data_IF_280568709789
#
_entry.id   IF_280568709789
#
_cell.length_a   1.000
_cell.length_b   1.000
_cell.length_c   1.000
_cell.angle_alpha   90.00
_cell.angle_beta   90.00
_cell.angle_gamma   90.00
#
_symmetry.space_group_name_H-M   'P 1'
#
loop_
_entity.id
_entity.type
_entity.pdbx_description
1 polymer ?
#
# COMPACT_ATOMS: atom_id res chain seq x y z
N UNK A 1 -5.82 0.93 14.81
CA UNK A 1 -6.69 -0.20 15.64
C UNK A 1 -6.51 -1.48 14.72
N UNK A 2 -6.28 -2.28 15.20
CA UNK A 2 -6.30 -3.79 14.38
C UNK A 2 -7.61 -4.52 13.73
N UNK A 3 -7.60 -4.91 12.68
CA UNK A 3 -8.80 -4.90 11.78
C UNK A 3 -9.85 -5.89 12.46
N UNK A 4 -9.42 -7.17 13.09
CA UNK A 4 -10.04 -7.51 14.29
C UNK A 4 -10.79 -7.45 15.16
N UNK A 5 -10.56 -5.55 15.88
CA UNK A 5 -11.84 -5.05 16.59
C UNK A 5 -12.58 -4.48 15.99
N UNK A 6 -12.40 -3.50 14.65
CA UNK A 6 -13.44 -3.36 13.78
C UNK A 6 -14.59 -4.02 13.62
N UNK A 7 -14.11 -5.41 13.29
CA UNK A 7 -14.84 -6.95 13.21
C UNK A 7 -15.84 -6.76 14.12
N UNK A 8 -15.05 -6.97 15.58
CA UNK A 8 -15.79 -6.97 16.77
C UNK A 8 -17.21 -5.75 16.93
N UNK A 9 -16.92 -4.86 16.65
CA UNK A 9 -18.09 -3.32 16.57
C UNK A 9 -18.86 -3.90 15.70
N UNK A 10 -18.45 -4.28 14.82
CA UNK A 10 -19.29 -4.49 13.13
C UNK A 10 -20.26 -5.17 13.46
N UNK A 11 -19.93 -6.94 14.17
CA UNK A 11 -20.90 -7.59 14.80
C UNK A 11 -21.30 -7.58 15.63
N UNK A 12 -21.06 -6.91 16.77
CA UNK A 12 -21.78 -6.25 17.86
C UNK A 12 -22.89 -5.37 17.39
N UNK A 13 -22.85 -4.52 16.25
CA UNK A 13 -24.08 -3.75 15.18
C UNK A 13 -24.93 -4.68 15.00
N UNK A 14 -24.40 -6.16 14.39
CA UNK A 14 -25.62 -6.75 13.89
C UNK A 14 -25.69 -7.44 14.82
N UNK A 15 -25.92 -7.96 16.75
CA UNK A 15 -26.21 -8.60 17.24
C UNK A 15 -27.66 -7.03 18.28
N UNK A 16 -26.72 -5.64 17.98
CA UNK A 16 -28.00 -4.64 18.03
C UNK A 16 -29.48 -4.94 17.48
N UNK A 17 -29.13 -5.59 16.11
CA UNK A 17 -30.24 -5.36 15.31
C UNK A 17 -31.36 -6.77 15.86
N UNK A 18 -30.39 -8.22 16.01
CA UNK A 18 -31.10 -9.16 16.58
C UNK A 18 -31.75 -8.84 17.49
N UNK A 19 -31.17 -7.87 18.81
CA UNK A 19 -31.91 -7.77 19.95
C UNK A 19 -33.25 -6.53 19.90
N UNK A 20 -32.76 -5.48 19.14
CA UNK A 20 -33.79 -4.76 18.53
C UNK A 20 -35.06 -5.72 17.85
N UNK A 21 -35.27 -7.16 17.11
CA UNK A 21 -35.97 -7.56 16.25
C UNK A 21 -36.86 -7.95 17.44
N UNK A 22 -36.23 -9.01 18.66
CA UNK A 22 -36.81 -9.33 19.72
C UNK A 22 -37.46 -8.75 20.61
N UNK A 23 -36.87 -7.12 20.65
CA UNK A 23 -37.43 -5.92 21.55
C UNK A 23 -39.00 -5.92 20.81
N UNK A 24 -39.17 -5.94 19.94
CA UNK A 24 -40.23 -5.71 18.95
C UNK A 24 -41.37 -6.94 18.81
N UNK A 25 -40.84 -7.55 18.26
CA UNK A 25 -41.42 -9.27 18.84
C UNK A 25 -42.13 -9.00 19.64
N UNK A 26 -41.55 -9.03 20.90
CA UNK A 26 -41.99 -8.81 22.49
C UNK A 26 -43.22 -7.94 22.70
N UNK A 27 -42.97 -6.69 22.00
CA UNK A 27 -44.06 -5.56 22.06
C UNK A 27 -45.19 -5.69 21.01
N UNK A 28 -45.35 -6.79 20.01
CA UNK A 28 -46.43 -7.69 20.11
C UNK A 28 -46.58 -6.51 18.14
N UNK A 29 -44.83 -5.97 17.44
CA UNK A 29 -45.55 -4.92 16.11
C UNK A 29 -45.55 -5.79 15.40
N UNK A 30 -46.63 -5.30 14.62
CA UNK A 30 -47.15 -6.09 13.35
C UNK A 30 -47.35 -5.50 12.13
N UNK A 31 -46.81 -4.10 12.29
CA UNK A 31 -46.81 -2.86 11.05
C UNK A 31 -45.87 -3.39 9.64
N UNK A 32 -44.74 -4.63 10.19
CA UNK A 32 -43.93 -5.04 9.26
C UNK A 32 -43.86 -6.21 9.68
N UNK A 33 -42.89 -7.21 8.91
CA UNK A 33 -42.50 -8.37 9.46
C UNK A 33 -40.95 -8.37 10.36
N UNK A 34 -41.27 -8.48 11.65
CA UNK A 34 -40.17 -7.83 12.06
C UNK A 34 -38.78 -8.99 12.13
N UNK A 35 -38.96 -10.41 11.36
CA UNK A 35 -38.02 -11.39 10.67
C UNK A 35 -37.43 -10.98 9.55
N UNK A 36 -37.62 -9.54 9.46
CA UNK A 36 -36.67 -8.90 8.46
C UNK A 36 -35.49 -8.01 9.38
N UNK A 37 -35.51 -7.76 10.47
CA UNK A 37 -34.82 -7.07 11.16
C UNK A 37 -33.66 -8.40 11.32
N UNK A 38 -33.69 -9.73 11.35
CA UNK A 38 -32.96 -10.81 11.45
C UNK A 38 -32.14 -10.89 10.02
N UNK A 39 -32.93 -11.10 9.24
CA UNK A 39 -32.34 -10.59 7.64
C UNK A 39 -31.24 -9.56 7.36
N UNK A 40 -31.74 -8.24 8.08
CA UNK A 40 -30.96 -7.58 7.99
C UNK A 40 -29.27 -7.70 8.71
N UNK A 41 -29.98 -8.21 9.50
CA UNK A 41 -28.71 -8.53 10.73
C UNK A 41 -27.32 -9.59 10.26
N UNK A 42 -28.18 -10.46 9.47
CA UNK A 42 -27.36 -11.55 8.91
C UNK A 42 -26.84 -10.98 8.14
N UNK A 43 -27.37 -10.06 7.17
CA UNK A 43 -26.63 -9.64 5.96
C UNK A 43 -25.70 -8.73 6.68
N UNK A 44 -25.90 -8.24 7.66
CA UNK A 44 -25.17 -7.02 8.28
C UNK A 44 -23.33 -7.85 8.60
N UNK A 45 -23.65 -8.75 9.21
CA UNK A 45 -22.76 -10.19 9.96
C UNK A 45 -21.90 -10.43 8.49
N UNK A 46 -22.34 -10.86 7.52
CA UNK A 46 -21.49 -11.20 6.55
C UNK A 46 -20.75 -9.61 6.10
N UNK A 47 -21.50 -8.72 5.90
CA UNK A 47 -20.42 -7.65 5.47
C UNK A 47 -19.32 -7.29 6.13
N UNK A 48 -20.03 -7.76 7.18
CA UNK A 48 -18.91 -7.29 8.59
C UNK A 48 -17.66 -8.09 8.16
N UNK A 49 -17.77 -9.30 8.04
CA UNK A 49 -17.02 -10.44 7.31
C UNK A 49 -16.03 -9.96 6.46
N UNK A 50 -17.01 -9.61 5.31
CA UNK A 50 -16.36 -9.06 3.99
C UNK A 50 -15.48 -8.12 4.44
N UNK A 51 -15.91 -6.86 4.62
CA UNK A 51 -14.81 -5.67 4.93
C UNK A 51 -13.58 -6.18 6.13
N UNK A 52 -13.68 -7.12 6.93
CA UNK A 52 -12.97 -7.59 7.89
C UNK A 52 -11.68 -8.48 7.08
N UNK A 53 -11.85 -9.21 6.25
CA UNK A 53 -11.27 -10.11 5.44
C UNK A 53 -10.25 -9.27 4.34
N UNK A 54 -10.72 -8.18 3.97
CA UNK A 54 -10.14 -6.74 3.28
C UNK A 54 -8.93 -6.51 4.10
N UNK A 55 -9.19 -5.68 5.18
CA UNK A 55 -8.35 -5.31 6.10
C UNK A 55 -7.60 -5.76 6.41
N UNK A 56 -8.10 -7.36 6.69
CA UNK A 56 -7.11 -7.95 7.38
C UNK A 56 -5.64 -8.84 6.59
N UNK A 57 -6.28 -9.13 4.99
CA UNK A 57 -5.13 -9.17 3.85
C UNK A 57 -4.19 -8.22 3.73
N UNK A 58 -4.97 -6.92 3.69
CA UNK A 58 -4.25 -5.23 3.04
C UNK A 58 -3.19 -5.29 4.60
N UNK A 59 -3.21 -5.41 5.56
CA UNK A 59 -2.56 -5.12 6.37
C UNK A 59 -1.11 -6.07 7.04
N UNK A 60 -1.55 -7.51 6.63
CA UNK A 60 -0.34 -8.15 6.57
C UNK A 60 0.11 -8.22 5.13
N UNK A 61 -0.28 -8.17 4.45
CA UNK A 61 0.60 -8.02 2.86
C UNK A 61 1.28 -7.00 2.97
N UNK A 62 0.62 -5.49 3.54
CA UNK A 62 1.68 -4.56 4.05
C UNK A 62 2.80 -5.04 4.59
N UNK A 63 3.11 -5.39 5.91
CA UNK A 63 3.79 -5.85 6.96
C UNK A 63 4.36 -7.29 6.10
N UNK A 64 4.88 -7.87 5.00
CA UNK A 64 5.29 -8.62 4.29
C UNK A 64 6.33 -8.12 3.52
N UNK A 65 5.50 -7.01 3.04
CA UNK A 65 6.14 -5.93 1.90
C UNK A 65 7.07 -5.56 2.29
N UNK A 66 7.37 -4.87 3.42
CA UNK A 66 8.16 -3.86 4.53
C UNK A 66 9.58 -5.18 4.62
N UNK A 67 9.67 -6.70 4.79
CA UNK A 67 10.29 -7.63 4.96
C UNK A 67 11.45 -7.58 3.56
N UNK A 68 12.03 -6.87 3.06
CA UNK A 68 13.00 -7.74 1.44
C UNK A 68 13.50 -8.51 2.24
N UNK A 69 13.71 -9.62 1.16
CA UNK A 69 14.86 -10.48 1.14
C UNK A 69 14.60 -11.66 2.09
N UNK A 70 13.29 -12.02 2.32
CA UNK A 70 12.72 -12.47 3.57
C UNK A 70 12.03 -13.72 2.73
N UNK A 71 12.71 -15.16 2.64
CA UNK A 71 12.32 -16.65 1.90
C UNK A 71 10.97 -16.85 2.20
N UNK A 72 10.43 -16.42 3.06
CA UNK A 72 9.37 -17.19 3.92
C UNK A 72 8.09 -15.85 2.95
N UNK A 73 8.18 -15.84 2.47
CA UNK A 73 7.06 -14.85 1.58
C UNK A 73 5.63 -15.52 1.05
N UNK A 74 4.61 -15.86 1.25
CA UNK A 74 3.65 -16.72 0.10
C UNK A 74 3.93 -16.48 -1.41
N UNK A 75 3.81 -17.62 -2.00
CA UNK A 75 4.34 -17.61 -3.12
C UNK A 75 3.11 -16.75 -4.33
N UNK A 76 1.96 -16.84 -4.11
CA UNK A 76 0.86 -15.79 -4.08
C UNK A 76 1.28 -14.06 -4.14
N UNK A 77 2.21 -14.06 -3.12
CA UNK A 77 2.47 -12.66 -2.98
C UNK A 77 3.58 -11.98 -3.94
N UNK A 78 4.50 -13.04 -4.11
CA UNK A 78 6.11 -12.67 -4.90
C UNK A 78 5.54 -12.53 -6.26
N UNK A 79 4.11 -13.13 -6.97
CA UNK A 79 3.53 -13.06 -8.13
C UNK A 79 2.40 -11.91 -8.37
N UNK A 80 2.26 -11.04 -6.81
CA UNK A 80 1.33 -9.80 -7.17
C UNK A 80 1.88 -8.89 -7.85
N UNK A 81 1.29 -8.55 -8.93
CA UNK A 81 1.60 -7.40 -9.96
C UNK A 81 1.64 -6.37 -9.47
N UNK A 82 2.76 -5.55 -9.77
CA UNK A 82 2.75 -4.01 -9.57
C UNK A 82 2.93 -3.21 -10.73
N UNK A 83 2.17 -1.92 -10.52
CA UNK A 83 2.33 -1.10 -11.95
C UNK A 83 3.65 -0.44 -12.10
N UNK A 84 3.86 -0.34 -13.15
CA UNK A 84 5.21 0.52 -13.21
C UNK A 84 5.01 2.46 -13.01
N UNK A 85 4.10 2.92 -12.72
CA UNK A 85 3.88 4.15 -12.23
C UNK A 85 3.62 3.90 -10.96
N UNK A 86 3.06 2.66 -10.26
CA UNK A 86 3.45 2.90 -8.58
C UNK A 86 5.10 3.16 -8.52
N UNK A 87 5.55 2.11 -8.81
CA UNK A 87 7.43 1.91 -8.72
C UNK A 87 8.10 3.22 -8.99
N UNK A 88 7.62 4.27 -10.06
CA UNK A 88 7.99 5.35 -10.43
C UNK A 88 7.32 6.65 -9.21
N UNK A 89 5.86 6.36 -9.19
CA UNK A 89 5.85 7.61 -7.67
C UNK A 89 6.64 7.12 -6.62
N UNK A 90 7.45 6.17 -5.91
CA UNK A 90 7.79 5.62 -5.24
C UNK A 90 8.98 5.98 -4.93
N UNK A 91 9.82 5.73 -6.43
CA UNK A 91 11.26 6.49 -6.86
C UNK A 91 11.31 7.48 -6.44
N UNK A 92 10.60 8.30 -6.96
CA UNK A 92 10.24 10.00 -7.20
C UNK A 92 9.72 10.70 -5.55
N UNK A 93 9.23 10.02 -4.87
CA UNK A 93 9.04 10.27 -3.20
C UNK A 93 7.61 10.87 -3.63
N UNK A 94 6.79 10.80 -4.01
CA UNK A 94 5.29 11.01 -4.40
C UNK A 94 4.46 10.89 -2.73
N UNK A 95 4.70 8.89 -2.96
CA UNK A 95 4.29 8.13 -2.27
C UNK A 95 5.09 7.31 -1.26
N UNK A 96 4.90 6.69 -0.34
CA UNK A 96 5.50 5.84 0.35
C UNK A 96 5.45 4.46 -0.27
N UNK A 97 6.34 3.55 -0.63
CA UNK A 97 5.80 2.25 -0.51
C UNK A 97 5.01 2.01 -0.08
N UNK A 98 5.05 1.67 1.15
CA UNK A 98 3.89 1.47 2.19
C UNK A 98 2.36 1.62 1.72
N UNK A 99 1.95 3.35 1.93
CA UNK A 99 0.67 3.92 1.43
C UNK A 99 0.75 3.12 -0.27
N UNK A 100 1.47 3.69 -0.91
CA UNK A 100 1.19 2.94 -2.54
C UNK A 100 0.96 1.88 -2.59
N UNK A 101 1.59 1.08 -2.53
CA UNK A 101 1.66 -0.38 -2.67
C UNK A 101 0.06 -1.30 -1.08
N UNK A 102 -0.62 -0.23 -0.53
CA UNK A 102 -1.71 -0.51 0.29
C UNK A 102 -2.89 -0.19 -0.61
N UNK A 103 -2.47 0.94 -1.72
CA UNK A 103 -3.62 1.81 -2.66
C UNK A 103 -3.70 0.71 -3.53
N UNK A 104 -2.94 0.26 -4.16
CA UNK A 104 -2.63 -0.86 -5.03
C UNK A 104 -3.06 -2.40 -4.82
N UNK A 105 -3.31 -2.26 -3.73
CA UNK A 105 -3.53 -3.42 -3.20
C UNK A 105 -5.47 -3.31 -3.23
N UNK A 106 -6.05 -1.99 -2.51
CA UNK A 106 -6.91 -1.90 -1.99
C UNK A 106 -7.54 -2.30 -3.63
N UNK A 107 -7.29 -1.48 -4.31
CA UNK A 107 -7.94 -0.92 -6.00
C UNK A 107 -7.76 -2.92 -6.92
N UNK A 108 -6.85 -3.79 -6.68
CA UNK A 108 -6.88 -4.97 -6.62
C UNK A 108 -7.62 -5.90 -6.36
N UNK A 109 -7.81 -5.69 -5.13
CA UNK A 109 -9.06 -6.46 -4.46
C UNK A 109 -10.48 -6.31 -4.55
N UNK A 110 -10.46 -5.02 -4.57
CA UNK A 110 -11.58 -4.22 -4.21
C UNK A 110 -13.51 -5.00 -5.01
N UNK A 111 -13.17 -5.17 -6.04
CA UNK A 111 -13.77 -6.08 -7.14
C UNK A 111 -14.44 -7.51 -6.50
N UNK A 112 -13.87 -8.22 -5.19
CA UNK A 112 -13.42 -9.43 -4.77
C UNK A 112 -14.40 -8.98 -3.81
N UNK A 113 -15.59 -10.39 -3.84
CA UNK A 113 -16.16 -10.49 -1.92
C UNK A 113 -15.57 -11.38 -1.03
N UNK A 114 -15.09 -11.14 -0.24
CA UNK A 114 -14.82 -12.42 0.73
C UNK A 114 -16.10 -12.40 2.12
N UNK A 115 -16.83 -13.23 0.96
CA UNK A 115 -17.67 -14.20 2.21
C UNK A 115 -17.80 -15.43 1.84
N UNK A 116 -17.57 -15.95 0.88
CA UNK A 116 -17.46 -17.38 0.24
C UNK A 116 -15.84 -18.09 0.94
N UNK A 117 -15.99 -19.14 1.70
CA UNK A 117 -14.57 -19.48 2.31
C UNK A 117 -14.03 -20.04 0.87
N UNK A 118 -13.95 -20.09 0.01
CA UNK A 118 -13.60 -20.33 -1.18
C UNK A 118 -12.70 -19.35 -1.68
N UNK A 119 -13.52 -18.22 -1.47
CA UNK A 119 -12.71 -16.52 -1.98
C UNK A 119 -11.69 -16.18 -0.64
N UNK A 120 -12.51 -16.63 0.12
CA UNK A 120 -11.51 -16.13 1.54
C UNK A 120 -10.30 -16.77 1.30
N UNK A 121 -10.30 -18.01 1.03
CA UNK A 121 -9.00 -18.86 0.77
C UNK A 121 -8.02 -18.17 -0.36
N UNK A 122 -8.78 -17.96 -1.36
CA UNK A 122 -8.40 -17.24 -2.20
C UNK A 122 -7.34 -15.79 -1.95
N UNK A 123 -8.25 -14.92 -1.18
CA UNK A 123 -7.80 -13.82 -0.88
C UNK A 123 -6.60 -13.74 0.16
N UNK A 124 -6.48 -14.64 1.20
CA UNK A 124 -5.76 -15.01 2.19
C UNK A 124 -4.41 -15.88 1.95
N UNK A 125 -4.91 -16.14 0.45
CA UNK A 125 -3.31 -16.95 0.18
C UNK A 125 -2.09 -15.90 -0.59
N UNK A 126 -2.64 -14.57 -0.71
CA UNK A 126 -1.78 -13.41 -0.60
C UNK A 126 -0.74 -13.05 0.63
N UNK A 127 -1.42 -13.80 1.44
CA UNK A 127 -0.78 -13.34 3.11
C UNK A 127 0.00 -14.73 3.64
N UNK A 128 -0.50 -15.92 3.23
CA UNK A 128 -0.14 -16.65 3.89
C UNK A 128 0.22 -17.89 2.92
N UNK A 129 0.72 -18.95 2.90
CA UNK A 129 0.89 -20.46 1.89
C UNK A 129 0.44 -21.41 2.54
N UNK A 130 -0.35 -21.57 4.12
CA UNK A 130 -1.09 -22.35 4.61
C UNK A 130 -2.54 -23.22 3.93
N UNK A 131 -2.64 -24.34 4.47
CA UNK A 131 -4.04 -25.00 4.22
C UNK A 131 -5.42 -24.50 4.83
N UNK A 132 -5.50 -23.10 4.49
CA UNK A 132 -6.23 -22.06 5.81
C UNK A 132 -7.50 -22.78 6.20
N UNK A 133 -8.20 -23.70 5.47
CA UNK A 133 -9.01 -24.02 6.38
C UNK A 133 -8.65 -25.02 7.14
N UNK A 134 -7.83 -26.45 7.26
CA UNK A 134 -7.27 -27.22 7.85
C UNK A 134 -6.50 -26.60 9.31
N UNK A 135 -6.15 -25.66 8.96
CA UNK A 135 -5.51 -24.76 9.94
C UNK A 135 -6.04 -24.27 11.08
N UNK A 136 -7.62 -23.30 10.40
CA UNK A 136 -8.97 -22.75 11.43
C UNK A 136 -9.35 -23.66 11.95
N UNK A 137 -9.59 -25.17 11.09
CA UNK A 137 -10.38 -26.51 12.00
C UNK A 137 -9.65 -27.30 12.88
N UNK A 138 -8.13 -26.82 13.25
CA UNK A 138 -7.75 -27.32 13.95
C UNK A 138 -7.40 -26.42 15.44
N UNK A 139 -7.23 -24.99 15.46
CA UNK A 139 -7.06 -23.95 15.97
C UNK A 139 -8.88 -23.81 17.14
N UNK A 140 -10.09 -24.02 15.92
CA UNK A 140 -11.20 -24.22 16.38
C UNK A 140 -11.37 -25.46 17.51
N UNK A 141 -10.59 -26.21 17.21
CA UNK A 141 -10.58 -28.01 17.52
C UNK A 141 -10.22 -27.64 19.50
N UNK A 142 -9.14 -26.95 19.14
CA UNK A 142 -8.10 -26.64 20.39
C UNK A 142 -9.34 -25.91 21.50
N UNK A 143 -9.80 -25.14 20.89
CA UNK A 143 -10.49 -24.06 22.05
C UNK A 143 -12.07 -24.69 22.42
N UNK A 144 -12.47 -25.85 21.71
CA UNK A 144 -13.53 -27.10 22.33
C UNK A 144 -13.13 -27.44 23.74
N UNK A 145 -14.04 -27.13 24.76
CA UNK A 145 -14.24 -27.84 25.95
C UNK A 145 -15.10 -29.03 25.61
N UNK A 146 -15.53 -29.42 24.96
CA UNK A 146 -16.83 -30.60 24.55
C UNK A 146 -15.98 -31.35 24.12
N UNK A 147 -14.78 -31.84 23.28
CA UNK A 147 -13.95 -32.12 22.99
C UNK A 147 -14.16 -32.81 21.04
N UNK A 148 -14.93 -32.21 20.81
CA UNK A 148 -16.08 -32.48 19.39
C UNK A 148 -14.91 -31.96 18.64
N UNK A 149 -14.12 -32.75 17.41
CA UNK A 149 -13.20 -32.01 16.26
C UNK A 149 -14.23 -31.25 15.25
N UNK A 150 -13.13 -29.91 15.01
CA UNK A 150 -13.79 -29.58 13.90
C UNK A 150 -13.46 -30.22 12.51
N UNK A 151 -14.08 -30.24 11.70
CA UNK A 151 -13.62 -30.79 10.57
C UNK A 151 -13.57 -29.66 9.46
N UNK A 152 -12.65 -29.66 8.22
CA UNK A 152 -12.73 -28.00 7.91
C UNK A 152 -13.62 -28.40 6.66
N UNK A 153 -13.88 -29.68 5.84
CA UNK A 153 -15.16 -29.51 4.77
C UNK A 153 -16.43 -29.30 5.90
N UNK A 154 -16.85 -29.54 6.48
CA UNK A 154 -18.23 -29.57 7.59
C UNK A 154 -18.00 -27.57 7.86
N UNK A 155 -17.12 -27.13 8.14
CA UNK A 155 -16.95 -25.79 8.23
C UNK A 155 -17.09 -25.15 6.95
N UNK A 156 -16.76 -25.08 5.51
CA UNK A 156 -16.38 -25.07 4.86
C UNK A 156 -18.05 -25.06 4.14
N UNK A 157 -18.44 -26.08 4.31
CA UNK A 157 -19.94 -26.27 3.99
C UNK A 157 -20.74 -24.92 4.75
N UNK A 158 -21.15 -25.14 6.20
CA UNK A 158 -21.29 -24.28 6.63
C UNK A 158 -21.48 -22.62 6.62
N UNK A 159 -20.27 -22.44 6.37
CA UNK A 159 -19.70 -21.23 6.47
C UNK A 159 -20.54 -20.64 4.49
N UNK A 160 -20.72 -21.13 3.67
CA UNK A 160 -20.99 -21.40 2.47
C UNK A 160 -22.71 -21.46 2.31
N UNK A 161 -23.49 -21.74 3.80
CA UNK A 161 -24.79 -21.76 3.62
C UNK A 161 -24.80 -20.05 3.65
N UNK A 162 -23.94 -19.76 4.88
CA UNK A 162 -24.13 -18.72 5.49
C UNK A 162 -24.22 -17.59 4.11
N UNK A 163 -22.91 -17.43 3.41
CA UNK A 163 -22.91 -16.89 2.13
C UNK A 163 -24.35 -16.73 1.12
N UNK A 164 -24.85 -18.23 1.05
CA UNK A 164 -25.62 -18.27 -0.09
C UNK A 164 -26.96 -18.10 0.68
N UNK A 165 -27.51 -18.23 2.08
CA UNK A 165 -28.49 -17.20 2.98
C UNK A 165 -28.20 -15.64 2.66
N UNK A 166 -27.04 -15.19 2.84
CA UNK A 166 -26.75 -13.70 2.61
C UNK A 166 -27.40 -13.51 1.31
N UNK A 167 -26.63 -13.72 -0.45
CA UNK A 167 -27.14 -13.52 -1.59
C UNK A 167 -28.97 -13.99 -1.50
N UNK A 168 -29.39 -14.78 -1.00
CA UNK A 168 -30.99 -14.79 -1.25
C UNK A 168 -31.35 -13.77 -0.91
N UNK A 169 -31.59 -13.88 0.65
CA UNK A 169 -31.83 -12.31 1.33
C UNK A 169 -31.78 -11.12 0.17
N UNK A 170 -30.53 -10.76 -0.02
CA UNK A 170 -30.28 -9.63 -0.68
C UNK A 170 -30.46 -9.46 -2.23
N UNK A 171 -30.52 -10.76 -3.16
CA UNK A 171 -30.59 -9.97 -4.35
C UNK A 171 -32.24 -11.12 -4.45
N UNK A 172 -32.81 -12.02 -4.33
CA UNK A 172 -33.93 -12.98 -4.32
C UNK A 172 -34.75 -12.87 -3.10
N UNK A 173 -34.68 -11.94 -2.21
CA UNK A 173 -36.33 -11.40 -1.45
C UNK A 173 -36.42 -12.63 -0.33
N UNK A 174 -35.42 -13.32 -0.30
CA UNK A 174 -35.32 -14.74 1.01
C UNK A 174 -36.53 -16.03 0.16
N UNK A 175 -36.88 -15.80 -0.79
CA UNK A 175 -38.12 -16.40 -0.98
C UNK A 175 -38.20 -18.01 -0.76
N UNK A 176 -38.96 -18.67 -0.44
CA UNK A 176 -38.96 -20.28 0.08
C UNK A 176 -39.37 -20.82 -1.53
N UNK A 177 -38.60 -22.09 -1.79
CA UNK A 177 -38.92 -22.60 -3.21
C UNK A 177 -40.31 -23.26 -3.19
N UNK A 178 -39.88 -23.99 -1.51
CA UNK A 178 -41.01 -25.01 -1.23
C UNK A 178 -42.78 -24.15 -0.86
N UNK A 179 -42.60 -22.92 -0.87
CA UNK A 179 -43.80 -22.32 0.08
C UNK A 179 -43.81 -21.21 -1.14
N UNK A 180 -44.99 -20.97 -1.96
CA UNK A 180 -45.31 -19.95 -2.82
C UNK A 180 -45.59 -18.60 -2.10
N UNK A 181 -44.62 -17.54 -2.26
CA UNK A 181 -45.25 -16.17 -1.82
C UNK A 181 -44.75 -15.99 -0.10
N UNK A 182 -44.04 -17.22 0.36
CA UNK A 182 -43.63 -17.05 1.77
C UNK A 182 -41.53 -16.75 1.75
N UNK A 183 -41.10 -16.33 2.84
CA UNK A 183 -40.01 -16.04 2.95
C UNK A 183 -39.65 -17.23 3.53
N UNK A 184 -37.81 -17.77 3.27
CA UNK A 184 -37.90 -18.84 4.26
C UNK A 184 -37.88 -18.69 5.57
N UNK A 185 -37.87 -19.13 6.89
CA UNK A 185 -38.07 -18.57 7.98
C UNK A 185 -36.60 -18.65 8.82
N UNK A 186 -36.57 -17.60 9.26
CA UNK A 186 -35.13 -17.05 10.26
C UNK A 186 -35.64 -16.68 11.77
N UNK A 187 -35.07 -17.60 12.39
CA UNK A 187 -35.10 -16.52 14.10
C UNK A 187 -34.05 -15.73 15.04
N UNK A 188 -34.08 -15.58 15.83
CA UNK A 188 -33.46 -14.26 16.54
C UNK A 188 -31.99 -15.08 16.53
N UNK A 189 -32.30 -16.74 17.04
CA UNK A 189 -31.15 -17.60 18.20
C UNK A 189 -30.38 -17.74 16.74
N UNK A 190 -31.00 -18.69 15.76
CA UNK A 190 -30.46 -19.03 14.25
C UNK A 190 -29.25 -17.99 13.84
N UNK A 191 -29.91 -16.38 13.89
CA UNK A 191 -28.54 -15.20 13.89
C UNK A 191 -28.28 -14.78 14.52
N UNK A 192 -27.78 -15.49 15.95
CA UNK A 192 -27.12 -14.79 16.54
C UNK A 192 -25.70 -15.84 16.54
N UNK A 193 -26.55 -17.36 16.39
CA UNK A 193 -25.36 -18.91 15.97
C UNK A 193 -24.18 -17.82 14.73
N UNK A 194 -24.99 -17.51 13.96
CA UNK A 194 -24.24 -17.35 12.81
C UNK A 194 -23.38 -15.69 13.05
N UNK A 195 -23.43 -15.21 13.49
CA UNK A 195 -22.91 -14.06 14.16
C UNK A 195 -21.71 -14.37 15.17
N UNK A 196 -21.95 -15.57 16.22
CA UNK A 196 -20.82 -15.76 16.98
C UNK A 196 -19.77 -16.93 16.27
N UNK A 197 -20.31 -17.65 14.90
CA UNK A 197 -20.03 -18.76 14.31
C UNK A 197 -18.84 -17.55 13.53
N UNK A 198 -19.37 -16.28 12.98
CA UNK A 198 -18.31 -15.43 11.71
C UNK A 198 -17.26 -14.91 12.74
N UNK A 199 -18.11 -14.67 13.94
CA UNK A 199 -16.79 -13.93 15.15
C UNK A 199 -15.87 -14.91 15.50
N UNK A 200 -15.95 -16.42 16.04
CA UNK A 200 -15.15 -17.20 16.16
C UNK A 200 -13.90 -17.61 15.02
N UNK A 201 -14.58 -17.86 13.82
CA UNK A 201 -14.08 -18.80 12.31
C UNK A 201 -12.77 -17.13 12.33
N UNK A 202 -12.99 -15.78 12.10
CA UNK A 202 -12.10 -14.54 12.44
C UNK A 202 -11.24 -14.20 12.95
N UNK A 203 -11.59 -14.68 14.21
CA UNK A 203 -10.38 -15.00 15.25
C UNK A 203 -9.18 -16.21 15.03
N UNK A 204 -10.13 -17.37 14.68
CA UNK A 204 -8.89 -18.48 14.49
C UNK A 204 -8.41 -18.78 13.13
N UNK A 205 -8.96 -17.70 12.43
CA UNK A 205 -8.01 -17.25 10.92
C UNK A 205 -6.81 -16.56 11.16
N UNK A 206 -7.26 -15.28 12.44
CA UNK A 206 -5.76 -14.84 12.76
C UNK A 206 -5.17 -15.36 13.36
N UNK A 207 -5.37 -16.58 14.54
CA UNK A 207 -4.47 -17.45 15.37
C UNK A 207 -3.91 -18.30 14.62
N UNK A 208 -4.09 -18.88 13.33
CA UNK A 208 -3.85 -19.51 12.85
C UNK A 208 -2.39 -18.97 12.13
N UNK A 209 -2.75 -17.40 11.72
CA UNK A 209 -1.77 -16.90 10.53
C UNK A 209 -0.48 -15.95 11.73
N UNK A 210 -1.03 -16.03 12.80
CA UNK A 210 -0.25 -15.68 14.25
C UNK A 210 0.82 -16.79 14.02
N UNK A 211 0.21 -17.51 14.50
CA UNK A 211 1.22 -18.96 14.89
C UNK A 211 2.28 -19.46 14.02
N UNK A 212 1.80 -19.43 12.53
CA UNK A 212 2.69 -19.60 11.11
C UNK A 212 3.62 -17.82 11.58
N UNK A 213 3.51 -17.44 11.65
CA UNK A 213 4.61 -15.83 11.60
C UNK A 213 5.24 -16.02 13.11
N UNK A 214 5.28 -16.89 14.16
CA UNK A 214 5.75 -17.39 14.82
C UNK A 214 6.75 -18.26 14.70
N UNK A 215 6.51 -19.04 13.89
CA UNK A 215 7.19 -20.32 13.58
C UNK A 215 8.94 -19.64 13.09
N UNK A 216 9.99 -20.05 13.39
CA UNK A 216 11.24 -19.88 13.05
C UNK A 216 11.44 -20.00 11.35
N UNK A 217 11.51 -18.55 10.88
CA UNK A 217 11.88 -18.65 9.49
C UNK A 217 12.67 -20.11 8.93
N UNK A 218 12.26 -20.54 7.72
CA UNK A 218 13.81 -21.21 7.83
C UNK A 218 14.85 -20.97 6.86
N UNK A 219 15.70 -20.73 7.59
CA UNK A 219 17.13 -21.19 7.40
C UNK A 219 16.97 -19.82 5.50
N UNK A 220 17.97 -18.44 5.68
CA UNK A 220 17.63 -18.33 4.28
C UNK A 220 18.23 -18.79 3.43
N UNK A 221 17.89 -19.40 2.32
CA UNK A 221 18.64 -19.69 1.17
C UNK A 221 19.67 -18.33 1.50
N UNK A 222 21.20 -18.69 0.72
CA UNK A 222 21.95 -17.46 1.04
C UNK A 222 22.03 -16.61 0.44
N UNK A 223 21.15 -15.56 0.88
CA UNK A 223 20.92 -14.18 -0.01
C UNK A 223 21.93 -13.35 0.00
N UNK A 224 23.08 -13.26 -0.84
CA UNK A 224 23.88 -12.42 -1.89
C UNK A 224 23.57 -11.15 -0.92
N UNK A 225 23.89 -11.13 0.30
CA UNK A 225 24.20 -9.99 1.08
C UNK A 225 23.75 -8.70 0.25
N UNK A 226 22.23 -8.18 0.76
CA UNK A 226 22.25 -6.57 0.28
C UNK A 226 23.12 -5.84 1.14
N UNK A 227 24.59 -5.68 0.88
CA UNK A 227 25.23 -4.80 1.32
C UNK A 227 24.66 -3.33 1.25
N UNK A 228 24.68 -2.85 3.00
CA UNK A 228 24.17 -1.42 2.19
C UNK A 228 25.31 -1.01 1.57
N UNK A 229 24.92 -0.72 0.37
CA UNK A 229 25.89 0.27 -0.62
C UNK A 229 26.74 1.04 -0.34
N UNK A 230 27.64 1.37 0.00
CA UNK A 230 28.47 2.03 0.98
C UNK A 230 27.80 3.48 0.22
N UNK A 231 28.47 4.58 0.17
CA UNK A 231 28.25 6.05 -0.22
C UNK A 231 29.40 6.05 -1.62
N UNK A 232 30.96 5.43 -1.05
CA UNK A 232 31.62 5.20 -1.79
C UNK A 232 31.41 4.06 -3.38
N UNK A 233 30.26 3.12 -2.84
CA UNK A 233 30.10 2.08 -3.93
C UNK A 233 28.70 2.51 -4.76
N UNK A 234 27.91 3.52 -4.24
CA UNK A 234 26.89 4.43 -5.12
C UNK A 234 27.35 4.93 -5.80
N UNK A 235 28.44 5.98 -5.57
CA UNK A 235 29.06 6.71 -6.01
C UNK A 235 29.91 6.28 -7.58
N UNK A 236 30.79 5.15 -7.08
CA UNK A 236 31.36 4.29 -7.97
C UNK A 236 30.11 3.71 -9.32
N UNK A 237 29.21 3.93 -8.64
CA UNK A 237 27.89 3.17 -9.81
C UNK A 237 27.56 4.43 -10.39
N UNK A 238 27.05 5.42 -9.58
CA UNK A 238 26.37 6.63 -10.73
C UNK A 238 28.19 6.84 -11.65
N UNK A 239 29.23 7.20 -11.49
CA UNK A 239 30.20 7.22 -12.07
C UNK A 239 30.49 6.23 -13.59
N UNK A 240 30.13 5.15 -12.76
CA UNK A 240 30.49 3.64 -14.01
C UNK A 240 28.67 4.20 -15.12
N UNK A 241 28.02 4.98 -14.59
CA UNK A 241 26.92 5.02 -15.24
C UNK A 241 26.71 6.37 -16.32
N UNK A 242 27.41 7.22 -15.76
CA UNK A 242 27.53 8.54 -15.99
C UNK A 242 28.71 8.53 -17.86
N UNK A 243 29.94 7.91 -17.30
CA UNK A 243 31.22 7.33 -18.01
C UNK A 243 30.69 6.98 -19.51
N UNK A 244 29.00 6.59 -19.49
CA UNK A 244 28.54 6.63 -21.05
C UNK A 244 28.18 7.36 -21.44
N UNK A 245 27.55 8.58 -20.95
CA UNK A 245 27.36 9.76 -21.52
C UNK A 245 28.64 10.47 -22.06
N UNK A 246 28.88 11.20 -23.13
CA UNK A 246 29.77 12.02 -23.67
C UNK A 246 30.41 13.05 -22.92
N UNK A 247 29.74 13.87 -21.87
CA UNK A 247 29.22 14.82 -21.04
C UNK A 247 29.38 14.48 -19.70
N UNK A 248 29.86 13.13 -19.36
CA UNK A 248 30.39 13.06 -18.33
C UNK A 248 31.88 13.70 -17.49
N UNK A 249 32.73 13.69 -17.84
CA UNK A 249 33.29 15.18 -17.48
C UNK A 249 32.22 16.37 -17.07
N UNK A 250 31.90 16.98 -18.01
CA UNK A 250 31.15 18.38 -17.61
C UNK A 250 29.94 18.08 -16.38
N UNK A 251 29.47 16.90 -16.02
CA UNK A 251 28.72 16.64 -14.85
C UNK A 251 29.56 16.57 -13.64
N UNK A 252 30.76 16.20 -13.94
CA UNK A 252 31.60 15.90 -12.53
C UNK A 252 32.66 17.04 -11.89
N UNK A 253 32.56 17.62 -13.43
CA UNK A 253 33.04 19.37 -13.07
C UNK A 253 31.90 20.28 -12.18
N UNK A 254 30.99 20.25 -12.19
CA UNK A 254 29.43 20.45 -11.97
C UNK A 254 29.51 19.94 -10.17
N UNK A 255 29.61 18.77 -10.22
CA UNK A 255 29.32 18.30 -9.11
C UNK A 255 30.66 18.97 -7.98
N UNK A 256 31.89 18.76 -8.52
CA UNK A 256 32.85 19.17 -7.67
C UNK A 256 33.06 21.00 -7.67
N UNK A 257 32.64 21.68 -8.71
CA UNK A 257 32.06 22.63 -8.53
C UNK A 257 31.04 23.06 -7.48
N UNK A 258 30.07 22.16 -7.11
CA UNK A 258 29.06 22.44 -5.79
C UNK A 258 29.82 22.12 -5.18
N UNK A 259 30.63 21.27 -4.96
CA UNK A 259 31.01 20.77 -3.29
C UNK A 259 31.71 22.05 -2.93
N UNK A 260 32.71 22.56 -3.74
CA UNK A 260 33.45 23.61 -3.57
C UNK A 260 32.89 24.85 -2.94
N UNK A 261 31.66 25.19 -3.27
CA UNK A 261 30.79 25.94 -2.74
C UNK A 261 29.60 25.85 -1.36
N UNK A 262 30.27 24.61 -0.94
CA UNK A 262 29.81 24.12 0.35
C UNK A 262 28.52 23.37 0.22
N UNK A 263 28.04 23.18 -1.15
CA UNK A 263 26.40 22.00 -1.54
C UNK A 263 27.23 20.69 -1.09
N UNK A 264 26.43 19.58 -0.57
CA UNK A 264 26.55 18.20 -0.52
C UNK A 264 25.85 18.09 -1.79
N UNK A 265 27.09 16.31 -1.93
CA UNK A 265 26.16 15.34 -3.03
C UNK A 265 25.65 13.98 -2.34
N UNK A 266 24.32 13.70 -2.78
CA UNK A 266 23.97 12.50 -2.50
C UNK A 266 23.44 11.50 -3.44
N UNK A 267 23.59 10.36 -3.11
CA UNK A 267 23.53 9.03 -4.36
C UNK A 267 22.82 8.46 -3.87
N UNK A 268 21.61 7.59 -4.76
CA UNK A 268 20.76 6.93 -4.60
C UNK A 268 21.01 5.36 -5.24
N UNK A 269 20.11 4.53 -4.66
CA UNK A 269 20.72 2.82 -5.07
C UNK A 269 19.54 2.53 -5.74
N UNK A 270 18.49 3.12 -5.85
CA UNK A 270 17.57 2.65 -6.20
C UNK A 270 17.01 3.06 -8.45
N UNK A 271 17.43 4.22 -8.26
CA UNK A 271 18.09 4.88 -9.64
C UNK A 271 19.05 5.12 -10.25
N UNK A 272 20.19 4.93 -9.15
CA UNK A 272 22.01 5.46 -9.20
C UNK A 272 21.76 6.97 -10.36
N UNK A 273 21.26 7.63 -9.38
CA UNK A 273 21.18 9.07 -9.52
C UNK A 273 22.24 9.79 -8.23
N UNK A 274 22.28 10.88 -8.45
CA UNK A 274 22.89 12.01 -7.45
C UNK A 274 22.05 13.61 -7.37
N UNK A 275 21.68 13.77 -5.84
CA UNK A 275 21.11 14.84 -5.69
C UNK A 275 21.95 15.92 -5.20
N UNK A 276 21.81 17.21 -5.83
CA UNK A 276 22.77 18.42 -5.22
C UNK A 276 22.22 19.04 -4.44
N UNK A 277 22.67 19.07 -2.90
CA UNK A 277 21.92 19.63 -1.86
C UNK A 277 22.69 20.74 -1.39
N UNK A 278 22.24 21.86 -0.84
CA UNK A 278 22.89 22.66 -0.29
C UNK A 278 21.94 22.83 0.88
N UNK A 279 22.72 22.98 2.42
CA UNK A 279 22.59 23.25 3.22
C UNK A 279 22.11 24.74 4.18
N UNK A 280 20.68 25.14 4.32
CA UNK A 280 20.56 27.09 4.66
C UNK A 280 20.45 26.27 6.40
N UNK A 281 19.81 27.41 6.52
CA UNK A 281 19.74 27.84 8.17
C UNK A 281 18.70 26.88 8.29
N UNK A 282 17.21 27.24 7.72
CA UNK A 282 16.18 26.33 8.41
C UNK A 282 15.68 25.09 7.33
N UNK A 283 16.32 24.84 6.42
CA UNK A 283 16.03 23.84 5.34
C UNK A 283 17.15 22.92 4.62
N UNK A 284 16.88 21.85 4.05
CA UNK A 284 18.21 21.47 3.32
C UNK A 284 17.52 21.77 1.47
N UNK A 285 18.20 22.32 0.71
CA UNK A 285 17.67 22.94 -0.34
C UNK A 285 17.92 21.56 -1.70
N UNK A 286 17.60 20.97 -2.16
CA UNK A 286 17.31 20.14 -2.99
C UNK A 286 17.39 20.85 -4.53
N UNK A 287 18.38 21.19 -4.84
CA UNK A 287 19.10 21.72 -6.60
C UNK A 287 18.58 21.24 -7.58
N UNK A 288 19.21 20.22 -8.22
CA UNK A 288 19.18 19.31 -9.60
C UNK A 288 19.45 18.06 -8.65
N UNK A 289 18.83 17.42 -9.61
CA UNK A 289 18.61 15.66 -9.57
C UNK A 289 19.27 15.31 -11.09
N UNK A 290 20.79 14.39 -10.83
CA UNK A 290 20.92 13.98 -12.41
C UNK A 290 20.70 12.36 -12.17
N UNK A 291 20.28 12.12 -13.32
CA UNK A 291 20.29 10.64 -13.55
C UNK A 291 20.64 9.72 -14.65
N UNK A 292 21.94 9.19 -14.18
CA UNK A 292 22.65 9.09 -15.83
C UNK A 292 21.89 8.20 -16.54
N UNK A 293 21.17 6.90 -16.07
CA UNK A 293 20.38 5.97 -16.70
C UNK A 293 19.48 6.24 -18.01
N UNK A 294 18.66 7.17 -17.08
CA UNK A 294 17.67 8.23 -17.81
C UNK A 294 18.24 8.83 -19.33
N UNK A 295 19.39 9.26 -18.84
CA UNK A 295 19.91 10.57 -19.25
C UNK A 295 19.43 12.22 -19.12
N UNK A 296 19.01 12.15 -18.01
CA UNK A 296 18.53 13.19 -17.75
C UNK A 296 18.67 14.41 -16.47
N UNK A 297 18.30 15.69 -16.13
CA UNK A 297 19.17 16.50 -15.35
C UNK A 297 17.71 16.85 -14.87
N UNK A 298 16.45 16.88 -13.29
CA UNK A 298 15.45 17.54 -13.27
C UNK A 298 16.13 18.85 -12.35
N UNK A 299 15.38 19.73 -12.05
CA UNK A 299 15.00 20.88 -11.33
C UNK A 299 13.94 20.41 -10.63
N UNK A 300 14.62 20.23 -9.15
CA UNK A 300 13.30 20.13 -8.34
C UNK A 300 12.35 20.88 -7.42
N UNK A 301 11.62 21.47 -8.74
CA UNK A 301 11.38 22.77 -8.04
C UNK A 301 9.58 22.27 -7.35
N UNK A 302 9.44 21.20 -7.64
CA UNK A 302 8.09 20.57 -6.56
C UNK A 302 8.64 20.62 -5.07
N UNK A 303 9.90 20.16 -4.73
CA UNK A 303 10.39 20.35 -3.08
C UNK A 303 10.77 21.82 -2.74
N UNK A 304 11.16 22.67 -3.63
CA UNK A 304 11.36 24.23 -3.61
C UNK A 304 10.25 24.92 -3.57
N UNK A 305 9.19 24.43 -4.15
CA UNK A 305 8.03 25.17 -3.60
C UNK A 305 7.60 25.17 -1.89
N UNK A 306 7.78 24.37 -1.33
CA UNK A 306 7.42 24.28 0.19
C UNK A 306 8.68 25.10 1.07
N UNK A 307 9.82 25.62 0.74
CA UNK A 307 10.90 25.98 1.26
C UNK A 307 11.68 27.59 0.98
N UNK A 308 11.45 28.85 1.77
CA UNK A 308 11.44 29.94 1.74
C UNK A 308 12.85 30.33 1.13
N UNK A 309 13.33 31.19 0.21
CA UNK A 309 12.25 32.41 -0.58
C UNK A 309 11.94 31.38 -1.87
N UNK A 310 12.34 30.07 -2.20
CA UNK A 310 11.67 29.54 -3.20
C UNK A 310 10.42 28.89 -3.18
N UNK A 311 9.81 29.31 -1.88
CA UNK A 311 8.06 28.90 -2.30
C UNK A 311 7.50 30.12 -2.67
N UNK A 312 7.94 31.43 -2.98
CA UNK A 312 8.04 32.68 -3.91
C UNK A 312 7.72 32.06 -5.38
N UNK A 313 7.11 32.11 -6.32
CA UNK A 313 7.01 31.19 -7.34
C UNK A 313 7.62 32.35 -8.44
N UNK A 314 7.75 33.44 -8.50
CA UNK A 314 8.65 34.04 -9.25
C UNK A 314 10.34 33.76 -9.23
N UNK A 315 10.86 34.08 -7.89
CA UNK A 315 12.09 33.11 -7.74
C UNK A 315 11.90 31.78 -9.12
N UNK A 316 11.25 30.75 -8.67
CA UNK A 316 11.02 29.52 -8.99
C UNK A 316 11.25 30.07 -11.03
N UNK A 317 10.02 30.92 -11.15
CA UNK A 317 10.23 31.33 -12.39
C UNK A 317 11.58 31.60 -12.80
N UNK A 318 12.14 32.88 -12.19
CA UNK A 318 13.80 33.23 -12.27
C UNK A 318 14.56 31.68 -12.59
N UNK A 319 14.81 31.39 -11.91
CA UNK A 319 15.48 30.04 -11.98
C UNK A 319 15.40 28.95 -13.26
N UNK A 320 13.71 28.69 -13.69
CA UNK A 320 13.61 28.46 -15.00
C UNK A 320 14.06 28.93 -16.01
N UNK A 321 13.99 30.53 -16.15
CA UNK A 321 14.61 31.57 -17.25
C UNK A 321 15.88 31.54 -17.34
N UNK A 322 16.63 31.13 -15.70
CA UNK A 322 18.06 30.77 -16.16
C UNK A 322 18.43 29.29 -16.72
N UNK A 323 17.74 28.17 -16.34
CA UNK A 323 18.16 27.03 -17.33
C UNK A 323 17.72 26.60 -18.60
N UNK A 324 16.62 27.52 -19.04
CA UNK A 324 16.21 28.00 -20.22
C UNK A 324 17.43 28.42 -21.33
N UNK A 325 18.08 29.51 -20.44
CA UNK A 325 19.66 30.17 -21.20
C UNK A 325 20.62 28.96 -21.50
N UNK A 326 20.22 27.47 -20.88
CA UNK A 326 21.37 26.40 -21.52
C UNK A 326 21.01 25.53 -22.79
N UNK A 327 21.69 26.09 -24.26
CA UNK A 327 21.01 25.66 -25.31
C UNK A 327 20.14 24.12 -25.65
N UNK A 328 19.42 24.46 -26.34
CA UNK A 328 18.70 23.36 -26.34
C UNK A 328 17.48 22.43 -25.40
N UNK A 329 17.37 23.35 -24.06
CA UNK A 329 16.67 23.54 -22.78
C UNK A 329 15.33 24.36 -23.39
N UNK A 330 13.78 24.02 -22.89
CA UNK A 330 13.08 24.51 -22.70
C UNK A 330 12.11 24.17 -21.81
N UNK A 331 12.20 24.77 -21.05
CA UNK A 331 10.99 24.01 -20.00
C UNK A 331 9.79 24.37 -19.64
N UNK A 332 8.79 24.51 -19.52
CA UNK A 332 7.48 25.13 -20.06
C UNK A 332 7.26 26.00 -18.65
N UNK A 333 6.22 27.53 -19.10
CA UNK A 333 6.07 28.29 -17.73
C UNK A 333 5.38 27.75 -16.58
N UNK A 334 4.60 26.20 -17.22
CA UNK A 334 3.42 25.88 -15.70
C UNK A 334 4.57 24.50 -15.30
N UNK A 335 5.75 24.59 -15.43
CA UNK A 335 6.52 23.19 -14.75
C UNK A 335 7.21 23.95 -13.52
N UNK A 336 7.23 25.43 -13.25
CA UNK A 336 7.68 25.39 -11.60
C UNK A 336 6.62 25.32 -10.58
N UNK A 337 5.85 24.05 -10.49
CA UNK A 337 5.39 23.32 -9.59
C UNK A 337 5.76 22.15 -9.75
N UNK A 338 6.65 21.44 -10.99
CA UNK A 338 6.55 20.37 -10.93
C UNK A 338 8.41 19.62 -10.73
N UNK A 339 8.61 18.53 -11.62
CA UNK A 339 9.98 18.54 -11.99
C UNK A 339 10.37 18.29 -13.15
N UNK A 340 10.44 19.59 -13.81
CA UNK A 340 10.97 19.51 -15.50
C UNK A 340 12.16 18.89 -15.38
N UNK A 341 12.55 18.45 -16.29
CA UNK A 341 14.07 17.89 -16.62
C UNK A 341 14.39 17.96 -18.33
N UNK A 342 15.52 18.03 -18.19
CA UNK A 342 16.22 18.13 -19.53
C UNK A 342 17.55 17.47 -20.10
N UNK A 343 17.80 16.72 -21.36
CA UNK A 343 18.68 15.73 -21.53
C UNK A 343 20.14 16.19 -20.52
N UNK A 344 21.14 15.52 -20.16
CA UNK A 344 22.54 15.66 -20.02
C UNK A 344 22.93 15.89 -21.05
N UNK A 345 22.90 15.55 -22.45
CA UNK A 345 23.65 15.90 -23.08
C UNK A 345 23.51 17.51 -23.63
N UNK A 346 22.91 18.15 -22.95
CA UNK A 346 22.43 19.83 -23.35
C UNK A 346 23.71 20.54 -22.80
N UNK A 347 24.60 19.77 -21.97
CA UNK A 347 25.47 20.16 -21.17
C UNK A 347 26.97 20.28 -22.43
N UNK A 348 27.07 20.01 -23.67
CA UNK A 348 27.54 19.94 -24.71
C UNK A 348 28.12 21.86 -24.65
N UNK A 349 29.36 22.53 -25.25
CA UNK A 349 29.84 23.52 -25.27
C UNK A 349 29.72 24.39 -24.23
N UNK A 350 28.60 25.48 -24.32
CA UNK A 350 28.72 26.50 -23.43
C UNK A 350 27.60 25.93 -22.27
N UNK A 351 26.87 24.77 -22.74
CA UNK A 351 25.68 24.33 -21.89
C UNK A 351 26.40 23.95 -20.31
N UNK A 352 27.45 23.39 -19.80
CA UNK A 352 27.87 23.42 -18.55
C UNK A 352 28.17 24.21 -17.87
N UNK A 353 28.73 25.78 -18.63
CA UNK A 353 29.02 26.80 -17.76
C UNK A 353 27.40 27.66 -17.30
N UNK A 354 26.29 27.17 -18.22
CA UNK A 354 25.19 28.00 -18.36
C UNK A 354 24.43 27.11 -17.11
N UNK A 355 24.49 25.76 -17.05
CA UNK A 355 23.87 24.98 -15.82
C UNK A 355 24.55 25.58 -14.79
N UNK A 356 26.24 25.88 -14.51
CA UNK A 356 26.60 26.27 -13.35
C UNK A 356 26.47 27.37 -12.72
N UNK A 357 26.10 28.29 -14.00
CA UNK A 357 25.44 30.15 -13.40
C UNK A 357 24.05 29.96 -12.71
N UNK A 358 23.01 28.83 -13.09
CA UNK A 358 21.94 28.52 -12.64
C UNK A 358 21.84 27.90 -11.46
N UNK A 359 22.78 27.26 -11.01
CA UNK A 359 23.28 26.54 -9.81
C UNK A 359 23.55 27.86 -9.07
N UNK A 360 25.26 28.48 -9.18
CA UNK A 360 25.64 29.44 -8.40
C UNK A 360 24.21 30.78 -8.03
N UNK A 361 23.17 31.14 -9.10
CA UNK A 361 22.39 31.73 -8.67
C UNK A 361 21.06 31.80 -7.69
N UNK A 362 21.10 30.02 -7.99
CA UNK A 362 20.39 29.48 -6.93
C UNK A 362 20.97 29.52 -5.46
N UNK A 363 22.25 28.94 -5.53
CA UNK A 363 23.04 29.04 -4.18
C UNK A 363 22.76 30.50 -3.19
N UNK A 364 22.78 31.51 -4.23
CA UNK A 364 23.16 32.97 -3.68
C UNK A 364 21.67 33.50 -3.15
N UNK A 365 20.84 32.92 -3.73
CA UNK A 365 19.35 33.09 -2.74
C UNK A 365 19.02 32.27 -1.61
N UNK A 366 19.99 31.48 -1.75
CA UNK A 366 19.34 30.66 -0.23
C UNK A 366 20.10 31.09 1.25
N UNK A 367 19.52 31.63 1.73
CA UNK A 367 19.99 32.10 3.61
C UNK A 367 21.12 31.04 3.87
N UNK A 368 22.23 31.63 4.61
CA UNK A 368 22.97 30.60 5.30
C UNK A 368 23.61 31.66 6.09
N UNK A 369 23.64 30.66 7.37
CA UNK A 369 24.90 30.99 8.56
C UNK A 369 26.02 31.58 8.20
#
# INVERSE_FOLDING_TARGET
MPPIQELKQNLHYARQIVRGGRLLAGLGVSSFDVDDLYRAAWVQAVAALDHWAHEEIYHRAVAIAQRPGDSGKPRKFLNFEIPMRLVEEVNMGFVSWETGFHDQLKKSLAHRAFQNPAKIKEGFSLVTDLQLWDEVAKVLTAHRSDGRRVVARELIHLLTTVANRRNKISHEADRDPDQRGAKMAIDADAVQEVIDLLETVAAAIVEALDHEAALPAPQPAPVLPMQNTSAAELAQRFDTLLSRHQEAPAVLAILDRWTKLGGSVTYSDGDTSCLLILDGEDFDYWAVAVHPFSGKIHITFDQLSRRPPFDDVALRRELRLQVNDIPGVALPDDSVNGRPGFPIAALHGPGTDRLWAALEWFASQVPRE
#
